data_IF_033495503038
#
_entry.id   IF_033495503038
#
_cell.length_a   1.000
_cell.length_b   1.000
_cell.length_c   1.000
_cell.angle_alpha   90.00
_cell.angle_beta   90.00
_cell.angle_gamma   90.00
#
_symmetry.space_group_name_H-M   'P 1'
#
loop_
_entity.id
_entity.type
_entity.pdbx_description
1 polymer ?
#
# COMPACT_ATOMS: atom_id res chain seq x y z
N UNK A 1 28.21 40.03 -2.92
CA UNK A 1 28.41 38.82 -1.34
C UNK A 1 27.32 38.16 -1.37
N UNK A 2 26.95 37.19 -2.25
CA UNK A 2 26.23 36.33 -3.03
C UNK A 2 26.26 34.99 -1.65
N UNK A 3 25.33 34.37 -1.10
CA UNK A 3 25.74 33.33 -0.28
C UNK A 3 24.93 32.47 -0.72
N UNK A 4 25.76 31.16 -1.39
CA UNK A 4 24.89 30.19 -1.72
C UNK A 4 24.44 29.07 -0.70
N UNK A 5 23.44 29.02 -0.24
CA UNK A 5 23.15 28.33 0.64
C UNK A 5 22.46 26.47 -0.64
N UNK A 6 23.71 25.82 -0.22
CA UNK A 6 23.89 24.59 -0.37
C UNK A 6 23.32 23.92 0.67
N UNK A 7 21.18 23.29 -0.32
CA UNK A 7 20.58 22.96 0.94
C UNK A 7 21.35 21.07 0.40
N UNK A 8 21.77 20.24 1.49
CA UNK A 8 21.98 18.91 1.45
C UNK A 8 21.43 18.22 1.75
N UNK A 9 21.20 17.20 0.57
CA UNK A 9 20.44 15.48 0.65
C UNK A 9 19.76 15.16 1.44
N UNK A 10 18.57 15.32 2.01
CA UNK A 10 17.76 14.64 2.96
C UNK A 10 16.70 14.55 2.57
N UNK A 11 16.66 14.50 1.11
CA UNK A 11 14.85 13.97 0.62
C UNK A 11 14.48 12.52 0.29
N UNK A 12 16.15 11.66 0.26
CA UNK A 12 16.14 10.02 0.21
C UNK A 12 15.49 9.33 1.18
N UNK A 13 15.19 9.91 2.57
CA UNK A 13 15.31 9.23 3.53
C UNK A 13 13.45 8.39 4.11
N UNK A 14 12.64 9.09 3.33
CA UNK A 14 11.60 8.96 3.89
C UNK A 14 11.53 6.75 2.96
N UNK A 15 11.64 7.35 2.07
CA UNK A 15 11.20 5.84 0.84
C UNK A 15 12.32 5.07 1.60
N UNK A 16 13.59 5.06 2.03
CA UNK A 16 14.48 4.04 2.40
C UNK A 16 13.82 3.69 4.58
N UNK A 17 12.99 4.56 4.72
CA UNK A 17 12.23 4.23 5.99
C UNK A 17 11.34 3.10 5.70
N UNK A 18 10.68 3.20 4.66
CA UNK A 18 9.42 2.34 4.43
C UNK A 18 9.91 0.75 4.16
N UNK A 19 11.39 1.22 3.09
CA UNK A 19 12.46 -0.30 3.20
C UNK A 19 12.78 -0.73 3.79
N UNK A 20 13.27 -0.39 4.76
CA UNK A 20 13.88 -0.84 6.27
C UNK A 20 12.52 -1.43 7.37
N UNK A 21 11.63 -1.08 6.69
CA UNK A 21 10.66 -1.97 7.54
C UNK A 21 10.14 -2.65 7.22
N UNK A 22 10.42 -3.67 5.96
CA UNK A 22 9.98 -4.85 4.96
C UNK A 22 11.63 -5.35 5.59
N UNK A 23 12.45 -5.60 6.05
CA UNK A 23 13.21 -6.44 6.78
C UNK A 23 12.72 -7.17 8.14
N UNK A 24 12.57 -8.62 7.71
CA UNK A 24 12.63 -9.68 8.81
C UNK A 24 13.05 -9.25 10.07
N UNK A 25 12.23 -8.53 11.04
CA UNK A 25 12.47 -8.37 12.34
C UNK A 25 12.62 -9.56 12.48
N UNK A 26 13.35 -10.81 12.84
CA UNK A 26 13.51 -11.89 13.38
C UNK A 26 13.33 -11.51 15.28
N UNK A 27 12.03 -11.94 15.50
CA UNK A 27 11.38 -11.69 16.85
C UNK A 27 11.92 -13.31 17.18
N UNK A 28 13.25 -13.34 17.62
CA UNK A 28 13.55 -14.63 18.71
C UNK A 28 12.87 -14.86 20.08
N UNK A 29 12.15 -15.48 19.90
CA UNK A 29 11.24 -16.12 21.05
C UNK A 29 11.93 -16.93 21.92
N UNK A 30 13.27 -16.98 22.75
CA UNK A 30 13.64 -18.07 22.80
C UNK A 30 14.89 -17.49 24.28
N UNK A 31 14.25 -18.25 25.20
CA UNK A 31 14.78 -18.77 26.34
C UNK A 31 15.63 -20.35 25.97
N UNK A 32 16.78 -20.12 25.34
CA UNK A 32 17.85 -20.76 25.02
C UNK A 32 19.03 -20.11 25.34
N UNK A 33 20.60 -20.61 25.81
CA UNK A 33 21.35 -20.89 26.16
C UNK A 33 22.25 -20.15 25.36
N UNK A 34 22.84 -18.60 25.64
CA UNK A 34 23.73 -18.35 24.32
C UNK A 34 24.99 -19.04 24.63
N UNK A 35 25.23 -19.80 23.42
CA UNK A 35 26.78 -19.91 23.16
C UNK A 35 27.59 -18.85 22.75
N UNK A 36 28.64 -18.18 23.50
CA UNK A 36 29.43 -17.12 22.83
C UNK A 36 30.26 -16.67 21.25
N UNK A 37 30.00 -18.13 20.75
CA UNK A 37 31.33 -18.24 19.92
C UNK A 37 30.12 -17.52 18.61
N UNK A 38 28.60 -17.56 18.71
CA UNK A 38 28.17 -16.80 17.84
C UNK A 38 27.78 -15.92 17.53
N UNK A 39 28.37 -14.55 17.80
CA UNK A 39 27.71 -13.51 18.43
C UNK A 39 28.84 -12.21 17.37
N UNK A 40 30.06 -13.03 17.41
CA UNK A 40 30.90 -11.89 16.64
C UNK A 40 31.01 -11.87 14.84
N UNK A 41 30.17 -13.39 14.52
CA UNK A 41 30.18 -13.24 13.41
C UNK A 41 28.36 -12.53 12.49
N UNK A 42 27.83 -12.41 13.50
CA UNK A 42 26.18 -11.56 13.03
C UNK A 42 26.33 -10.09 13.45
N UNK A 43 27.58 -9.59 14.19
CA UNK A 43 27.71 -8.27 14.47
C UNK A 43 28.94 -7.95 13.29
N UNK A 44 29.53 -8.65 12.44
CA UNK A 44 30.40 -8.42 11.31
C UNK A 44 29.65 -7.92 10.36
N UNK A 45 29.10 -8.91 10.14
CA UNK A 45 27.96 -8.76 9.25
C UNK A 45 26.82 -7.89 9.19
N UNK A 46 26.31 -7.66 10.26
CA UNK A 46 25.61 -6.33 10.62
C UNK A 46 26.23 -4.90 10.58
N UNK A 47 27.44 -4.67 10.86
CA UNK A 47 28.21 -3.55 10.46
C UNK A 47 28.49 -3.55 8.84
N UNK A 48 29.01 -4.62 8.06
CA UNK A 48 28.88 -4.51 6.76
C UNK A 48 27.93 -4.50 6.06
N UNK A 49 26.29 -4.36 6.40
CA UNK A 49 25.39 -4.63 5.78
C UNK A 49 24.99 -3.06 5.71
N UNK A 50 25.15 -2.55 6.91
CA UNK A 50 25.44 -1.16 7.68
C UNK A 50 26.18 0.02 6.74
N UNK A 51 27.46 -0.33 6.31
CA UNK A 51 28.08 0.74 5.44
C UNK A 51 27.95 0.38 4.29
N UNK A 52 27.17 -0.65 3.53
CA UNK A 52 26.36 -0.44 2.10
C UNK A 52 24.84 -0.04 1.89
N UNK A 53 24.96 0.44 3.30
CA UNK A 53 23.10 1.24 3.24
C UNK A 53 22.75 2.02 2.61
N UNK A 54 22.39 2.47 1.41
CA UNK A 54 21.61 3.32 0.83
C UNK A 54 22.26 3.67 -0.84
N UNK A 55 23.58 2.37 -0.57
CA UNK A 55 24.42 2.30 -2.26
C UNK A 55 23.53 1.61 -3.07
N UNK A 56 23.37 2.10 -4.61
CA UNK A 56 22.67 1.54 -5.47
C UNK A 56 22.92 -0.07 -5.61
N UNK A 57 24.04 -0.99 -5.04
CA UNK A 57 24.37 -2.33 -4.95
C UNK A 57 23.69 -2.93 -4.16
N UNK A 58 23.39 -2.02 -2.73
CA UNK A 58 22.80 -2.51 -1.95
C UNK A 58 20.98 -2.58 -2.10
N UNK A 59 20.99 -1.84 -2.76
CA UNK A 59 19.48 -2.13 -3.33
C UNK A 59 18.67 -2.89 -4.37
N UNK A 60 20.25 -3.35 -4.87
CA UNK A 60 19.94 -4.27 -6.18
C UNK A 60 19.94 -5.87 -5.32
N UNK A 61 20.81 -5.93 -4.36
CA UNK A 61 20.81 -6.60 -3.49
C UNK A 61 19.42 -7.12 -2.63
N UNK A 62 18.87 -6.06 -2.06
CA UNK A 62 17.62 -6.58 -1.36
C UNK A 62 16.44 -6.42 -2.22
N UNK A 63 16.04 -5.67 -3.60
CA UNK A 63 15.67 -6.32 -4.57
C UNK A 63 15.19 -8.02 -5.00
N UNK A 64 16.50 -8.37 -5.34
CA UNK A 64 16.57 -9.68 -5.71
C UNK A 64 16.25 -10.73 -4.42
N UNK A 65 16.08 -10.01 -3.22
CA UNK A 65 15.68 -11.45 -2.62
C UNK A 65 13.95 -11.05 -1.84
N UNK A 66 13.46 -9.67 -2.37
CA UNK A 66 12.20 -9.55 -2.74
C UNK A 66 11.45 -10.50 -3.11
N UNK A 67 10.36 -10.83 -2.92
CA UNK A 67 9.21 -11.50 -3.56
C UNK A 67 8.90 -11.21 -4.80
N UNK A 68 8.29 -11.34 -6.05
CA UNK A 68 7.36 -11.01 -6.91
C UNK A 68 6.23 -9.64 -6.52
N UNK A 69 5.61 -10.33 -5.29
CA UNK A 69 4.27 -9.40 -4.52
C UNK A 69 4.94 -7.93 -3.91
N UNK A 70 6.15 -8.30 -3.40
CA UNK A 70 6.99 -6.93 -2.63
C UNK A 70 7.24 -6.11 -3.91
N UNK A 71 8.04 -6.79 -5.04
CA UNK A 71 8.66 -5.83 -6.21
C UNK A 71 7.24 -5.39 -7.02
N UNK A 72 5.93 -5.74 -6.76
CA UNK A 72 4.57 -5.51 -7.80
C UNK A 72 4.03 -4.37 -6.96
N UNK A 73 4.19 -4.33 -5.59
CA UNK A 73 3.56 -3.26 -4.81
C UNK A 73 4.45 -1.91 -4.28
N UNK A 74 5.50 -2.24 -3.86
CA UNK A 74 6.19 -1.68 -3.15
C UNK A 74 7.65 -0.84 -4.13
N UNK A 75 8.20 -2.05 -4.95
CA UNK A 75 9.49 -1.23 -6.21
C UNK A 75 8.96 -0.54 -7.55
N UNK A 76 7.56 -1.34 -7.72
CA UNK A 76 7.66 -1.08 -9.58
C UNK A 76 6.68 0.56 -9.57
N UNK A 77 7.25 1.15 -10.69
CA UNK A 77 7.22 2.73 -10.67
C UNK A 77 5.62 2.98 -10.67
N UNK A 78 4.52 2.38 -10.42
CA UNK A 78 3.45 2.53 -10.73
C UNK A 78 2.37 3.85 -11.17
N UNK A 79 3.40 4.74 -11.51
CA UNK A 79 2.54 6.24 -11.58
C UNK A 79 3.83 6.38 -12.98
N UNK A 80 4.08 6.03 -13.27
CA UNK A 80 6.00 6.38 -14.44
C UNK A 80 4.46 7.06 -15.84
N UNK A 81 3.73 6.62 -15.99
CA UNK A 81 3.03 6.81 -17.32
C UNK A 81 2.57 8.04 -17.16
N UNK A 82 2.19 8.61 -15.95
CA UNK A 82 1.52 9.79 -15.57
C UNK A 82 2.28 11.11 -16.05
N UNK A 83 2.60 12.04 -16.98
CA UNK A 83 3.33 12.87 -17.43
C UNK A 83 2.65 14.14 -17.37
N UNK A 84 1.63 14.40 -16.86
CA UNK A 84 1.09 15.56 -16.16
C UNK A 84 0.57 15.74 -14.93
N UNK A 85 -0.17 17.16 -14.29
CA UNK A 85 -0.58 17.23 -13.13
C UNK A 85 -2.30 16.42 -13.37
N UNK A 86 -2.56 15.23 -12.29
CA UNK A 86 -3.73 14.38 -12.66
C UNK A 86 -4.21 14.14 -11.70
N UNK A 87 -5.50 13.70 -11.23
CA UNK A 87 -6.66 12.89 -10.53
C UNK A 87 -6.69 11.24 -10.61
N UNK A 88 -6.13 10.49 -10.19
CA UNK A 88 -6.37 9.11 -10.16
C UNK A 88 -7.77 8.80 -9.04
N UNK A 89 -9.25 8.57 -9.66
CA UNK A 89 -10.12 8.34 -9.55
C UNK A 89 -10.39 7.06 -8.58
N UNK A 90 -11.11 6.48 -7.52
CA UNK A 90 -11.13 5.59 -6.81
C UNK A 90 -12.51 5.02 -6.40
N UNK A 91 -13.42 4.52 -6.64
CA UNK A 91 -14.76 4.10 -6.01
C UNK A 91 -14.27 3.11 -4.31
N UNK A 92 -14.72 3.27 -3.43
CA UNK A 92 -14.83 2.52 -2.48
C UNK A 92 -15.80 2.12 -1.86
N UNK A 93 -16.26 0.96 -1.77
CA UNK A 93 -17.49 0.21 -1.01
C UNK A 93 -17.31 -0.58 0.27
N UNK A 94 -17.99 -0.44 1.74
CA UNK A 94 -18.20 -1.68 2.51
C UNK A 94 -19.84 -1.89 2.18
N UNK A 95 -19.36 -3.01 2.58
CA UNK A 95 -20.91 -4.33 2.23
C UNK A 95 -20.22 -5.15 3.61
N UNK A 96 -21.51 -5.27 4.71
CA UNK A 96 -21.29 -5.45 5.95
C UNK A 96 -22.31 -6.16 6.45
N UNK A 97 -23.03 -7.47 7.22
CA UNK A 97 -24.10 -7.83 7.75
C UNK A 97 -24.01 -7.45 9.20
N UNK A 98 -22.80 -6.95 9.32
CA UNK A 98 -23.26 -6.53 11.22
C UNK A 98 -22.52 -4.67 11.20
N UNK A 99 -22.46 -3.94 10.16
CA UNK A 99 -21.56 -2.49 10.30
C UNK A 99 -22.56 -2.16 8.81
N UNK A 100 -22.56 -0.61 8.77
CA UNK A 100 -23.61 0.08 8.11
C UNK A 100 -22.73 0.09 6.90
N UNK A 101 -23.27 -0.44 5.58
CA UNK A 101 -23.00 -0.09 4.75
C UNK A 101 -22.80 1.61 4.09
N UNK A 102 -21.75 1.70 3.14
CA UNK A 102 -21.41 2.87 2.97
C UNK A 102 -20.82 2.64 1.33
N UNK A 103 -20.74 4.04 0.60
CA UNK A 103 -19.98 4.33 -0.26
C UNK A 103 -19.09 5.36 -0.39
N UNK A 104 -18.04 5.45 -1.02
CA UNK A 104 -17.40 7.02 -0.90
C UNK A 104 -16.47 6.99 -1.96
N UNK A 105 -15.51 8.14 -2.08
CA UNK A 105 -14.77 8.19 -3.07
C UNK A 105 -13.38 8.19 -2.16
N UNK A 106 -12.34 7.79 -3.22
CA UNK A 106 -10.66 8.22 -3.21
C UNK A 106 -10.21 8.94 -4.02
N UNK A 107 -9.16 10.12 -3.61
CA UNK A 107 -8.85 10.59 -5.01
C UNK A 107 -7.21 10.69 -4.57
N UNK A 108 -6.31 10.10 -5.31
CA UNK A 108 -5.05 10.74 -5.65
C UNK A 108 -4.75 11.94 -6.00
N UNK A 109 -4.25 13.16 -5.95
CA UNK A 109 -4.25 14.37 -6.56
C UNK A 109 -2.32 14.47 -6.98
N UNK A 110 -2.03 14.04 -8.01
CA UNK A 110 -0.43 14.34 -8.93
C UNK A 110 -0.42 16.01 -8.58
N UNK A 111 -0.31 16.51 -7.69
CA UNK A 111 -0.34 18.20 -8.03
C UNK A 111 1.02 18.59 -8.32
N UNK A 112 1.91 18.15 -8.51
CA UNK A 112 3.48 18.39 -9.24
C UNK A 112 4.16 16.99 -9.45
N UNK A 113 5.00 16.93 -10.44
CA UNK A 113 6.19 16.08 -11.15
C UNK A 113 7.38 16.74 -11.10
N UNK A 114 8.35 16.02 -10.73
CA UNK A 114 9.71 16.70 -10.77
C UNK A 114 10.58 15.98 -11.96
N UNK A 115 11.60 16.45 -11.93
CA UNK A 115 12.54 16.28 -13.28
C UNK A 115 12.92 14.80 -13.12
N UNK A 116 13.10 14.36 -12.41
CA UNK A 116 13.31 12.71 -12.08
C UNK A 116 11.78 11.56 -12.13
N UNK A 117 11.00 12.73 -12.55
CA UNK A 117 9.50 11.41 -12.47
C UNK A 117 8.79 11.26 -11.51
N UNK A 118 9.35 11.65 -10.09
CA UNK A 118 8.46 11.18 -9.30
C UNK A 118 7.69 12.96 -8.79
N UNK A 119 6.76 11.93 -8.19
CA UNK A 119 5.19 12.86 -7.83
C UNK A 119 5.29 13.42 -6.46
N UNK A 120 4.39 14.52 -6.59
CA UNK A 120 3.80 15.29 -5.45
C UNK A 120 2.31 14.60 -5.26
N UNK A 121 2.06 14.04 -4.67
CA UNK A 121 0.48 13.50 -4.15
C UNK A 121 -0.25 13.96 -2.75
N UNK A 122 -1.01 14.46 -2.93
CA UNK A 122 -2.65 15.08 -1.45
C UNK A 122 -3.51 13.81 -1.76
N UNK A 123 -4.07 13.56 -0.89
CA UNK A 123 -4.74 12.27 -0.75
C UNK A 123 -6.44 12.93 -0.20
N UNK A 124 -7.55 12.74 -0.86
CA UNK A 124 -8.80 12.52 -0.31
C UNK A 124 -9.26 11.41 0.00
N UNK A 125 -9.45 10.58 1.07
CA UNK A 125 -9.74 9.44 1.34
C UNK A 125 -11.36 9.29 2.15
N UNK A 126 -12.19 9.16 1.47
CA UNK A 126 -13.68 9.45 1.79
C UNK A 126 -14.01 10.71 2.50
N UNK A 127 -15.34 10.88 2.92
CA UNK A 127 -16.40 12.11 3.45
C UNK A 127 -16.73 11.65 4.54
N UNK A 128 -17.24 12.71 5.46
CA UNK A 128 -18.18 13.05 6.37
C UNK A 128 -17.42 12.18 7.47
N UNK A 129 -18.15 11.17 8.24
CA UNK A 129 -17.56 10.12 9.39
C UNK A 129 -16.69 9.35 8.81
N UNK A 130 -16.62 8.94 8.03
CA UNK A 130 -15.38 7.80 7.51
C UNK A 130 -14.31 8.67 6.75
N UNK A 131 -14.18 9.81 6.92
CA UNK A 131 -12.98 10.55 6.58
C UNK A 131 -11.85 10.15 7.54
N UNK A 132 -10.85 9.75 6.13
CA UNK A 132 -9.35 9.50 6.57
C UNK A 132 -8.43 10.42 6.31
N UNK A 133 -7.74 11.05 7.02
CA UNK A 133 -6.49 12.01 6.93
C UNK A 133 -5.31 11.58 6.53
N UNK A 134 -4.14 11.58 5.64
CA UNK A 134 -2.91 11.24 5.65
C UNK A 134 -2.39 12.42 4.93
N UNK A 135 -1.21 12.29 5.34
CA UNK A 135 0.03 13.39 4.91
C UNK A 135 -0.04 13.40 3.35
N UNK A 136 0.50 14.55 3.00
CA UNK A 136 0.61 14.81 1.58
C UNK A 136 2.11 13.57 1.32
N UNK A 137 2.53 13.01 0.49
CA UNK A 137 3.62 12.27 -0.43
C UNK A 137 4.50 13.19 -0.98
N UNK A 138 5.71 13.26 -0.91
CA UNK A 138 6.78 14.09 -2.27
C UNK A 138 7.72 12.68 -2.24
N UNK A 139 8.23 12.65 -3.73
CA UNK A 139 8.95 12.33 -4.35
C UNK A 139 8.35 10.54 -4.80
N UNK A 140 7.31 10.30 -4.61
CA UNK A 140 6.36 9.21 -5.18
C UNK A 140 6.73 8.52 -6.11
N UNK A 141 7.05 7.45 -6.78
CA UNK A 141 6.72 6.84 -7.86
C UNK A 141 6.07 5.49 -8.07
N UNK A 142 5.83 4.71 -6.82
CA UNK A 142 4.69 4.04 -6.85
C UNK A 142 3.26 4.22 -6.59
N UNK A 143 2.38 3.86 -6.55
CA UNK A 143 0.94 4.63 -5.90
C UNK A 143 1.03 3.84 -4.65
N UNK A 144 0.42 5.04 -3.82
CA UNK A 144 0.85 4.61 -2.77
C UNK A 144 -1.01 4.29 -1.68
N UNK A 145 -1.81 4.36 -2.66
CA UNK A 145 -3.51 3.97 -2.66
C UNK A 145 -3.44 2.80 -1.87
N UNK A 146 -2.64 1.60 -1.84
CA UNK A 146 -2.75 0.08 -1.70
C UNK A 146 -2.73 0.24 -0.17
N UNK A 147 -1.19 0.89 0.20
CA UNK A 147 -0.99 1.52 1.54
C UNK A 147 -1.84 2.06 2.33
N UNK A 148 -2.32 3.45 1.63
CA UNK A 148 -3.83 3.50 2.70
C UNK A 148 -4.76 2.85 3.20
N UNK A 149 -5.02 2.18 1.97
CA UNK A 149 -6.32 1.14 1.83
C UNK A 149 -5.79 -0.03 3.53
N UNK A 150 -4.69 -0.53 3.41
CA UNK A 150 -3.99 -1.10 4.57
C UNK A 150 -3.94 -0.24 6.01
N UNK A 151 -3.60 0.68 5.69
CA UNK A 151 -3.54 1.45 6.83
C UNK A 151 -4.98 1.43 7.48
N UNK A 152 -6.03 2.30 6.54
CA UNK A 152 -7.15 2.53 7.09
C UNK A 152 -7.70 0.81 7.67
N UNK A 153 -7.41 -0.18 6.98
CA UNK A 153 -7.88 -1.32 7.38
C UNK A 153 -7.28 -1.92 8.64
N UNK A 154 -5.58 -1.78 9.35
CA UNK A 154 -5.72 -1.83 10.31
C UNK A 154 -6.22 -0.72 11.04
N UNK A 155 -6.44 0.48 11.36
CA UNK A 155 -6.78 1.17 11.63
C UNK A 155 -8.54 0.69 12.48
N UNK A 156 -9.44 0.70 11.64
CA UNK A 156 -10.45 -0.18 11.82
C UNK A 156 -10.25 -1.67 12.48
N UNK A 157 -9.47 -2.24 12.42
CA UNK A 157 -9.07 -3.64 12.90
C UNK A 157 -9.16 -2.91 14.65
N UNK A 158 -8.12 -2.32 14.57
CA UNK A 158 -7.43 -1.73 16.10
C UNK A 158 -9.01 -0.71 16.73
N UNK A 159 -9.61 -0.29 16.28
CA UNK A 159 -11.10 0.27 16.80
C UNK A 159 -11.96 -0.54 17.15
N UNK A 160 -11.89 -1.95 15.90
CA UNK A 160 -12.86 -2.75 16.74
C UNK A 160 -12.99 -3.89 17.88
N UNK A 161 -11.43 -3.75 17.93
CA UNK A 161 -11.34 -4.96 18.88
C UNK A 161 -10.19 -4.85 19.75
N UNK A 162 -9.88 -3.32 19.76
CA UNK A 162 -9.00 -2.70 21.35
C UNK A 162 -7.55 -3.54 20.90
N UNK A 163 -6.96 -4.12 19.62
CA UNK A 163 -5.85 -4.98 19.66
C UNK A 163 -4.35 -3.18 18.86
N UNK A 164 -3.82 -4.03 18.52
CA UNK A 164 -2.71 -2.98 18.39
C UNK A 164 -2.89 -2.70 16.93
N UNK A 165 -2.38 -1.51 16.09
CA UNK A 165 -2.42 -1.43 14.84
C UNK A 165 -1.47 -1.73 14.21
N UNK A 166 -0.12 -1.98 14.85
CA UNK A 166 1.42 -2.29 14.49
C UNK A 166 1.49 -4.12 13.78
N UNK A 167 0.47 -4.72 15.01
CA UNK A 167 0.59 -6.18 15.16
C UNK A 167 -0.41 -6.45 13.52
N UNK A 168 -1.62 -5.52 13.07
CA UNK A 168 -2.56 -5.81 12.06
C UNK A 168 -1.27 -5.47 10.76
N UNK A 169 -0.16 -4.24 10.88
CA UNK A 169 0.56 -3.96 9.94
C UNK A 169 1.35 -4.93 9.67
N UNK A 170 2.28 -5.72 10.99
CA UNK A 170 3.35 -6.44 10.61
C UNK A 170 2.61 -8.00 9.91
N UNK A 171 1.49 -8.01 10.35
CA UNK A 171 1.21 -9.27 9.66
C UNK A 171 0.79 -9.16 8.08
N UNK A 172 -0.11 -8.23 7.95
CA UNK A 172 -0.27 -7.97 6.17
C UNK A 172 1.32 -7.92 5.67
N UNK A 173 2.29 -7.16 6.13
CA UNK A 173 3.31 -7.47 5.44
C UNK A 173 4.18 -8.56 5.26
N UNK A 174 4.26 -9.20 6.35
CA UNK A 174 4.74 -10.89 6.23
C UNK A 174 4.00 -11.32 5.25
N UNK A 175 2.43 -11.18 5.36
CA UNK A 175 1.58 -12.13 4.29
C UNK A 175 2.20 -11.60 2.74
N UNK A 176 2.61 -10.56 2.64
CA UNK A 176 2.78 -9.87 1.00
C UNK A 176 4.22 -10.19 1.01
N UNK A 177 4.81 -10.35 1.58
CA UNK A 177 6.66 -11.04 1.59
C UNK A 177 6.62 -12.46 1.10
N UNK A 178 5.55 -13.05 1.68
CA UNK A 178 5.65 -14.65 1.50
C UNK A 178 4.28 -14.67 0.27
N UNK A 179 3.90 -14.14 -0.75
CA UNK A 179 2.63 -14.20 -1.86
C UNK A 179 3.72 -14.15 -3.05
N UNK A 180 3.34 -15.08 -4.19
CA UNK A 180 3.46 -15.11 -5.36
C UNK A 180 2.32 -14.12 -5.81
N UNK A 181 2.89 -13.72 -6.93
CA UNK A 181 2.10 -13.17 -7.79
C UNK A 181 1.34 -13.78 -9.00
N UNK A 182 0.01 -13.69 -9.41
CA UNK A 182 -0.54 -14.73 -10.47
C UNK A 182 -1.29 -13.82 -11.69
N UNK A 183 -0.53 -14.37 -12.76
CA UNK A 183 -1.62 -13.83 -14.02
C UNK A 183 -2.86 -13.62 -13.77
N UNK A 184 -3.58 -12.48 -14.17
CA UNK A 184 -5.24 -12.71 -14.26
C UNK A 184 -5.53 -11.92 -15.33
N UNK A 185 -6.79 -12.64 -16.43
CA UNK A 185 -7.90 -11.39 -16.99
C UNK A 185 -9.12 -10.96 -16.40
N UNK A 186 -9.00 -9.31 -17.04
CA UNK A 186 -10.09 -8.72 -16.36
C UNK A 186 -11.28 -8.11 -17.07
N UNK A 187 -12.07 -7.55 -16.78
CA UNK A 187 -13.02 -6.72 -17.50
C UNK A 187 -12.97 -4.94 -16.77
N UNK A 188 -12.92 -4.12 -17.88
CA UNK A 188 -13.32 -2.79 -17.06
C UNK A 188 -13.76 -1.96 -18.08
N UNK A 189 -15.04 -1.59 -18.25
CA UNK A 189 -15.58 -0.34 -19.10
C UNK A 189 -16.54 -1.51 -20.28
N UNK A 190 -16.48 -2.85 -20.20
CA UNK A 190 -16.28 -3.50 -21.20
C UNK A 190 -15.24 -4.12 -22.20
N UNK A 191 -13.92 -3.92 -21.87
CA UNK A 191 -12.92 -4.08 -22.44
C UNK A 191 -12.30 -5.08 -21.86
N UNK A 192 -11.74 -5.65 -22.15
CA UNK A 192 -10.45 -6.80 -21.21
C UNK A 192 -8.97 -6.62 -21.20
N UNK A 193 -8.35 -6.85 -20.50
CA UNK A 193 -7.23 -6.58 -19.75
C UNK A 193 -6.83 -7.51 -18.91
N UNK A 194 -4.94 -7.88 -19.36
CA UNK A 194 -4.20 -8.84 -18.81
C UNK A 194 -3.77 -7.79 -17.51
N UNK A 195 -3.82 -8.73 -16.23
CA UNK A 195 -3.18 -7.87 -15.23
C UNK A 195 -2.63 -8.96 -14.08
N UNK A 196 -2.26 -8.52 -13.05
CA UNK A 196 -1.78 -9.88 -11.77
C UNK A 196 -2.08 -9.61 -10.74
N UNK A 197 -2.59 -10.76 -10.08
CA UNK A 197 -3.50 -10.64 -9.09
C UNK A 197 -2.30 -10.77 -7.81
N UNK A 198 -2.79 -10.46 -6.57
CA UNK A 198 -1.89 -10.69 -5.13
C UNK A 198 -2.81 -10.85 -4.22
N UNK A 199 -2.99 -12.09 -4.04
CA UNK A 199 -4.19 -12.79 -2.67
C UNK A 199 -3.28 -13.54 -1.55
N UNK A 200 -3.59 -12.54 -0.22
CA UNK A 200 -3.16 -13.45 0.89
C UNK A 200 -3.51 -13.41 2.22
N UNK A 201 -3.94 -14.09 3.20
CA UNK A 201 -4.25 -14.52 4.05
C UNK A 201 -3.86 -13.63 5.71
N UNK A 202 -3.19 -12.81 6.10
CA UNK A 202 -2.53 -12.22 6.95
C UNK A 202 -2.29 -13.07 8.00
N UNK A 203 -3.59 -13.69 8.70
CA UNK A 203 -4.13 -14.39 9.79
C UNK A 203 -4.23 -15.60 10.16
N UNK A 204 -4.61 -16.42 8.95
CA UNK A 204 -4.48 -17.56 9.20
C UNK A 204 -3.25 -18.68 10.22
N UNK A 205 -2.59 -18.37 10.03
CA UNK A 205 -1.23 -19.18 10.83
C UNK A 205 -1.22 -18.57 12.05
N UNK A 206 -2.19 -17.41 12.36
CA UNK A 206 -1.87 -16.66 13.61
C UNK A 206 -3.16 -17.34 14.51
N UNK A 207 -2.07 -17.52 16.04
CA UNK A 207 -3.36 -18.20 17.05
C UNK A 207 -4.16 -16.36 17.30
N UNK A 208 -5.14 -16.05 17.08
CA UNK A 208 -6.01 -14.64 17.78
C UNK A 208 -7.29 -15.27 18.40
N UNK A 209 -7.01 -14.39 19.33
CA UNK A 209 -8.06 -14.84 20.59
C UNK A 209 -9.02 -13.68 20.99
N UNK A 210 -10.01 -13.77 21.50
CA UNK A 210 -11.49 -13.18 21.73
C UNK A 210 -11.74 -12.28 20.36
N UNK A 211 -12.01 -11.10 20.47
CA UNK A 211 -12.37 -10.00 19.30
C UNK A 211 -12.11 -10.14 18.02
N UNK A 212 -10.71 -10.85 18.20
CA UNK A 212 -9.50 -10.43 17.34
C UNK A 212 -9.67 -11.84 16.13
N UNK A 213 -10.23 -12.99 16.76
CA UNK A 213 -10.73 -14.21 16.00
C UNK A 213 -11.46 -14.44 14.78
N UNK A 214 -11.98 -13.50 14.78
CA UNK A 214 -12.69 -13.41 13.43
C UNK A 214 -12.33 -12.69 12.07
N UNK A 215 -11.05 -11.83 12.83
CA UNK A 215 -9.93 -11.70 11.14
C UNK A 215 -9.03 -12.90 10.69
N UNK A 216 -9.60 -14.09 11.53
CA UNK A 216 -8.56 -15.25 10.65
C UNK A 216 -9.21 -15.76 9.40
N UNK A 217 -9.75 -15.51 8.71
CA UNK A 217 -10.61 -15.76 7.40
C UNK A 217 -9.93 -14.45 6.35
N UNK A 218 -9.51 -13.33 7.62
CA UNK A 218 -9.60 -12.07 6.39
C UNK A 218 -8.56 -12.21 5.62
N UNK A 219 -8.99 -12.35 4.07
CA UNK A 219 -8.44 -12.37 2.70
C UNK A 219 -7.97 -10.92 2.51
N UNK A 220 -7.37 -10.89 1.86
CA UNK A 220 -6.76 -9.71 0.75
C UNK A 220 -6.32 -9.66 -0.50
N UNK A 221 -6.81 -9.10 -2.11
CA UNK A 221 -7.16 -9.11 -3.15
C UNK A 221 -6.58 -8.11 -3.82
N UNK A 222 -5.25 -7.97 -4.43
CA UNK A 222 -5.30 -6.82 -5.17
C UNK A 222 -5.00 -7.43 -6.83
N UNK A 223 -5.69 -6.15 -7.86
CA UNK A 223 -5.20 -6.58 -9.08
C UNK A 223 -4.30 -5.24 -9.55
N UNK A 224 -3.63 -5.31 -10.22
CA UNK A 224 -2.62 -4.57 -11.07
C UNK A 224 -2.82 -5.36 -11.92
N UNK A 225 -2.58 -4.09 -12.83
CA UNK A 225 -2.84 -4.09 -14.76
C UNK A 225 -1.69 -2.88 -15.04
N UNK A 226 -0.45 -2.80 -15.86
CA UNK A 226 0.52 -1.82 -16.37
C UNK A 226 -0.59 -0.60 -17.40
N UNK A 227 -1.80 -1.86 -18.13
CA UNK A 227 -2.79 -0.66 -18.68
C UNK A 227 -3.60 -0.15 -17.86
N UNK A 228 -4.06 -0.08 -17.01
CA UNK A 228 -4.33 1.07 -15.84
C UNK A 228 -3.78 2.29 -15.83
N UNK A 229 -4.14 3.52 -15.69
CA UNK A 229 -3.20 4.55 -15.08
C UNK A 229 -2.91 4.48 -13.58
N UNK A 230 -1.42 4.32 -13.24
CA UNK A 230 -1.27 4.01 -11.47
C UNK A 230 -1.49 2.85 -11.15
N UNK A 231 -1.62 1.99 -12.22
CA UNK A 231 -1.36 0.18 -11.98
C UNK A 231 -2.35 -0.36 -11.24
N UNK A 232 -3.03 0.35 -10.38
CA UNK A 232 -4.16 -0.28 -8.74
C UNK A 232 -5.25 -0.66 -9.91
N UNK A 233 -5.66 -1.41 -10.06
CA UNK A 233 -7.53 -1.49 -10.73
C UNK A 233 -8.00 -2.08 -9.36
N UNK A 234 -7.65 -2.88 -8.97
CA UNK A 234 -8.51 -2.95 -7.61
C UNK A 234 -8.12 -3.53 -6.33
N UNK A 235 -8.65 -3.10 -5.30
CA UNK A 235 -7.96 -3.79 -4.06
C UNK A 235 -9.40 -4.42 -2.99
N UNK A 236 -9.38 -5.52 -2.95
CA UNK A 236 -10.85 -5.95 -1.99
C UNK A 236 -10.09 -6.31 -0.94
N UNK A 237 -10.92 -6.35 0.06
CA UNK A 237 -10.83 -7.16 1.62
C UNK A 237 -11.92 -7.69 2.19
N UNK A 238 -12.25 -8.79 2.49
CA UNK A 238 -13.28 -9.72 2.94
C UNK A 238 -12.86 -10.62 3.98
N UNK A 239 -14.00 -10.90 4.88
CA UNK A 239 -14.28 -11.76 5.93
C UNK A 239 -14.95 -12.22 5.65
N UNK A 240 -15.22 -13.94 6.04
CA UNK A 240 -16.33 -14.78 5.68
C UNK A 240 -16.32 -15.79 7.62
N UNK A 241 -17.49 -15.28 7.91
CA UNK A 241 -17.40 -16.26 9.11
C UNK A 241 -17.41 -17.66 8.50
N UNK A 242 -16.85 -18.60 9.40
CA UNK A 242 -16.17 -20.04 9.17
C UNK A 242 -17.75 -20.52 10.10
N UNK A 243 -18.05 -19.90 11.23
CA UNK A 243 -19.48 -20.85 11.47
C UNK A 243 -20.86 -20.07 11.36
N UNK A 244 -20.62 -18.91 10.85
CA UNK A 244 -21.89 -18.15 10.44
C UNK A 244 -21.73 -17.68 9.02
N UNK A 245 -22.52 -18.46 8.02
CA UNK A 245 -22.58 -18.47 6.33
C UNK A 245 -22.73 -17.34 6.14
N UNK A 246 -23.75 -16.75 7.26
CA UNK A 246 -24.24 -15.20 6.39
C UNK A 246 -23.43 -14.19 7.03
N UNK A 247 -22.08 -14.29 7.84
CA UNK A 247 -21.87 -12.87 8.37
C UNK A 247 -20.09 -12.84 7.58
N UNK A 248 -20.51 -11.74 6.62
CA UNK A 248 -19.70 -10.90 5.87
C UNK A 248 -19.23 -9.58 5.81
N UNK A 249 -18.09 -9.42 5.67
CA UNK A 249 -17.57 -8.36 5.28
C UNK A 249 -16.83 -8.18 4.38
N UNK A 250 -17.26 -7.14 3.23
CA UNK A 250 -16.39 -6.99 2.04
C UNK A 250 -16.05 -5.38 1.75
N UNK A 251 -15.11 -4.94 1.71
CA UNK A 251 -14.62 -3.83 1.75
C UNK A 251 -13.81 -4.18 -0.09
N UNK A 252 -14.22 -3.10 -1.24
CA UNK A 252 -13.67 -2.78 -2.72
C UNK A 252 -13.39 -1.49 -2.60
N UNK A 253 -12.08 -1.51 -3.47
CA UNK A 253 -11.32 0.16 -3.69
C UNK A 253 -11.31 -0.51 -5.16
N UNK A 254 -11.87 0.55 -5.86
CA UNK A 254 -12.12 0.44 -7.63
C UNK A 254 -11.93 1.32 -8.56
N UNK A 255 -10.68 1.42 -9.31
CA UNK A 255 -10.54 2.29 -10.23
C UNK A 255 -11.84 2.74 -10.96
N UNK A 256 -11.61 4.02 -11.33
CA UNK A 256 -12.54 4.67 -11.57
C UNK A 256 -12.33 5.79 -13.30
N UNK A 257 -10.80 5.97 -13.50
CA UNK A 257 -10.44 6.24 -14.27
C UNK A 257 -9.83 7.78 -13.64
N UNK A 258 -8.44 8.22 -14.26
CA UNK A 258 -7.35 9.35 -14.57
C UNK A 258 -8.09 10.56 -15.39
N UNK A 259 -7.83 11.81 -14.89
CA UNK A 259 -8.25 12.99 -15.48
C UNK A 259 -7.38 14.21 -15.01
N UNK A 260 -6.80 14.38 -16.10
CA UNK A 260 -5.43 15.69 -16.18
C UNK A 260 -6.35 16.80 -15.48
N UNK A 261 -5.57 17.86 -14.82
CA UNK A 261 -6.35 19.34 -14.62
C UNK A 261 -6.95 19.83 -15.45
N UNK A 262 -6.58 19.46 -16.52
CA UNK A 262 -7.12 20.88 -17.59
C UNK A 262 -8.44 20.32 -18.07
N UNK A 263 -8.32 19.25 -18.16
CA UNK A 263 -10.22 17.94 -18.69
C UNK A 263 -10.44 18.44 -17.39
N UNK A 264 -10.27 18.69 -16.02
CA UNK A 264 -11.02 18.75 -15.02
C UNK A 264 -11.97 20.20 -14.97
N UNK A 265 -10.87 21.30 -15.22
CA UNK A 265 -11.46 22.89 -15.24
C UNK A 265 -12.08 22.98 -16.63
N UNK A 266 -12.14 22.91 -17.79
CA UNK A 266 -13.09 22.84 -19.02
C UNK A 266 -14.40 22.14 -18.36
N UNK A 267 -14.36 20.76 -17.75
CA UNK A 267 -15.57 20.12 -17.38
C UNK A 267 -16.18 21.58 -16.40
N UNK A 268 -15.82 21.83 -15.90
CA UNK A 268 -16.05 22.57 -14.25
C UNK A 268 -16.81 23.64 -15.24
N UNK A 269 -15.93 24.58 -16.42
CA UNK A 269 -16.32 25.36 -17.09
C UNK A 269 -17.82 25.22 -17.76
N UNK A 270 -18.06 23.98 -18.47
CA UNK A 270 -19.14 23.56 -19.04
C UNK A 270 -20.37 23.40 -18.11
N UNK A 271 -20.12 22.57 -17.25
CA UNK A 271 -21.26 22.77 -15.59
C UNK A 271 -21.72 23.69 -15.51
N UNK A 272 -21.09 24.71 -15.47
CA UNK A 272 -21.50 26.38 -15.27
C UNK A 272 -21.98 27.20 -16.34
N UNK A 273 -21.77 27.02 -17.37
CA UNK A 273 -22.52 27.70 -18.96
C UNK A 273 -23.83 26.58 -18.69
N UNK A 274 -24.24 25.26 -17.87
CA UNK A 274 -25.14 24.66 -18.96
C UNK A 274 -26.08 24.63 -17.59
N UNK A 275 -25.69 25.80 -16.06
CA UNK A 275 -26.77 26.26 -14.61
C UNK A 275 -27.18 27.35 -15.20
#
# INVERSE_FOLDING_TARGET
MTLNYKIPFLFNAIYIIFLVILLPVTYADSQDSIDADNDFSNAENAEEKRSKWGTEEFKLELIKEMSSANIALFIDEHLESITEPSRIFYKFTKESTREDNFKGNVVLNIVKIDDDKSKHITFRYLKGRNKVRFPPQVGAKGNPVFMLFFERDSRDMQRLTGGNALFFRSRIRHSIAATEVKDVDFKFNGESFSGKEISFQPFLKTELKNRVSRYKTKRFVVTLSQDIPGFIFKIEAYIKDLEDSDDMVKETLLFQGLRTNKELRENYKKRKDDS
#
